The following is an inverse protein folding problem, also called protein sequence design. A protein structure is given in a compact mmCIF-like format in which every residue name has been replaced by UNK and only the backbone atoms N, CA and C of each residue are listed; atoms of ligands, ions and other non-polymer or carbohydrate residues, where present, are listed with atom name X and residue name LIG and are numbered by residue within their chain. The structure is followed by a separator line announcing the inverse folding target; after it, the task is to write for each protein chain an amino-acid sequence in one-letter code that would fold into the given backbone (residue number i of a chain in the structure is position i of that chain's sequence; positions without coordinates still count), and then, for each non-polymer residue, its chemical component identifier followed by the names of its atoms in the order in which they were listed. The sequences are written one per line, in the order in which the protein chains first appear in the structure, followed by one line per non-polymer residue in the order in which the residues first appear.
data_IF_857225563133
#
_entry.id   IF_857225563133
#
_cell.length_a   1.000
_cell.length_b   1.000
_cell.length_c   1.000
_cell.angle_alpha   90.00
_cell.angle_beta   90.00
_cell.angle_gamma   90.00
#
_symmetry.space_group_name_H-M   'P 1'
#
loop_
_entity.id
_entity.type
_entity.pdbx_description
1 polymer ?
#
# COMPACT_ATOMS: atom_id res chain seq x y z
N UNK A 1 7.19 -3.02 3.89
CA UNK A 1 7.06 -1.58 3.82
C UNK A 1 6.02 -1.06 3.57
N UNK A 2 5.05 -1.21 2.79
CA UNK A 2 4.19 -0.77 2.90
C UNK A 2 2.50 -0.67 4.11
N UNK A 3 2.79 -1.70 4.72
CA UNK A 3 2.33 -2.12 5.97
C UNK A 3 2.40 -1.40 7.21
N UNK A 4 3.74 -0.41 6.79
CA UNK A 4 4.51 0.96 7.85
C UNK A 4 3.71 1.97 7.62
N UNK A 5 3.75 2.04 6.68
CA UNK A 5 2.91 3.28 5.87
C UNK A 5 1.38 3.57 6.18
N UNK A 6 0.84 2.58 6.21
CA UNK A 6 -0.59 2.42 6.56
C UNK A 6 -0.99 2.22 7.75
N UNK A 7 0.26 1.20 8.96
CA UNK A 7 0.61 1.64 10.50
C UNK A 7 0.44 3.40 10.41
N UNK A 8 1.15 3.65 9.96
CA UNK A 8 1.69 5.10 10.26
C UNK A 8 0.70 6.17 10.21
N UNK A 9 0.06 5.83 9.13
CA UNK A 9 -1.78 6.58 8.78
C UNK A 9 -2.21 6.02 9.94
N UNK A 10 -2.96 5.07 10.26
CA UNK A 10 -3.71 4.73 11.60
C UNK A 10 -3.06 5.25 13.08
N UNK A 11 -1.83 5.43 13.54
CA UNK A 11 -0.96 5.90 14.36
C UNK A 11 -1.65 7.75 14.60
N UNK A 12 -1.42 8.52 13.20
CA UNK A 12 -2.01 9.40 13.08
C UNK A 12 -3.52 9.41 12.79
N UNK A 13 -4.04 8.75 12.19
CA UNK A 13 -5.65 9.31 12.32
C UNK A 13 -6.40 9.02 13.58
N UNK A 14 -6.14 7.85 14.36
CA UNK A 14 -6.54 8.05 15.61
C UNK A 14 -6.62 8.67 16.81
N UNK A 15 -5.37 9.69 17.17
CA UNK A 15 -4.98 10.23 17.75
C UNK A 15 -5.92 12.14 17.57
N UNK A 16 -5.80 11.58 15.89
CA UNK A 16 -6.51 13.17 15.12
C UNK A 16 -7.75 13.12 15.34
N UNK A 17 -8.45 11.65 15.38
CA UNK A 17 -10.12 11.90 15.60
C UNK A 17 -10.66 11.87 16.86
N UNK A 18 -9.92 11.38 17.94
CA UNK A 18 -10.06 11.78 19.57
C UNK A 18 -9.68 12.81 19.83
N UNK A 19 -8.50 13.63 19.34
CA UNK A 19 -9.01 15.35 19.44
C UNK A 19 -9.62 15.64 19.03
N UNK A 20 -10.83 15.79 17.79
CA UNK A 20 -11.60 16.01 17.01
C UNK A 20 -13.07 15.58 18.46
N UNK A 21 -12.92 14.50 18.38
CA UNK A 21 -13.91 14.29 19.65
C UNK A 21 -13.62 15.35 21.05
N UNK A 22 -12.87 15.38 21.60
CA UNK A 22 -12.41 16.21 22.40
C UNK A 22 -12.89 17.78 22.06
N UNK A 23 -12.89 18.67 20.94
CA UNK A 23 -12.90 19.57 20.39
C UNK A 23 -14.26 19.41 19.83
N UNK A 24 -15.13 18.83 19.95
CA UNK A 24 -16.41 18.57 19.44
C UNK A 24 -17.37 18.69 20.15
N UNK A 25 -17.04 18.15 21.60
CA UNK A 25 -18.01 17.63 22.89
C UNK A 25 -17.22 18.56 23.56
N UNK A 26 -16.42 19.59 23.42
CA UNK A 26 -16.42 20.39 24.54
C UNK A 26 -15.77 19.41 26.02
N UNK A 27 -14.91 19.07 25.50
CA UNK A 27 -14.81 17.96 26.76
C UNK A 27 -14.01 18.45 27.61
N UNK A 28 -13.56 18.16 28.93
CA UNK A 28 -12.53 18.97 29.93
C UNK A 28 -11.15 18.58 29.77
N UNK A 29 -10.09 19.21 29.93
CA UNK A 29 -8.83 18.86 29.42
C UNK A 29 -7.80 19.37 30.90
N UNK A 30 -8.36 18.64 32.11
CA UNK A 30 -7.87 19.52 33.36
C UNK A 30 -6.55 19.16 33.75
N UNK A 31 -5.61 18.63 33.03
CA UNK A 31 -4.40 19.32 33.21
C UNK A 31 -3.87 20.46 32.18
N UNK A 32 -4.70 21.36 31.61
CA UNK A 32 -4.79 22.66 30.81
C UNK A 32 -5.52 23.28 31.57
N UNK A 33 -6.29 22.85 32.71
CA UNK A 33 -7.77 24.21 33.02
C UNK A 33 -8.14 24.55 31.87
N UNK A 34 -8.45 23.83 30.52
CA UNK A 34 -9.67 24.02 29.92
C UNK A 34 -10.13 23.47 29.21
N UNK A 35 -11.08 23.57 28.24
CA UNK A 35 -11.86 22.46 27.11
C UNK A 35 -11.44 22.62 26.05
N UNK A 36 -12.14 21.34 25.85
CA UNK A 36 -11.18 21.05 24.00
C UNK A 36 -12.35 22.19 23.01
N UNK A 37 -13.13 22.99 23.16
CA UNK A 37 -13.54 24.19 22.27
C UNK A 37 -12.65 26.02 22.48
N UNK A 38 -12.07 25.75 23.72
CA UNK A 38 -11.33 26.93 24.04
C UNK A 38 -9.91 26.38 24.06
N UNK A 39 -9.05 25.79 23.53
CA UNK A 39 -7.63 25.21 23.17
C UNK A 39 -7.87 26.26 22.11
N UNK A 40 -6.33 26.58 22.39
CA UNK A 40 -5.53 28.13 21.81
C UNK A 40 -5.01 27.68 20.35
N UNK A 41 -4.69 27.50 19.41
CA UNK A 41 -4.25 27.22 18.05
C UNK A 41 -5.12 26.45 17.47
N UNK A 42 -6.24 26.27 18.07
CA UNK A 42 -7.06 24.53 17.21
C UNK A 42 -7.09 24.35 15.66
N UNK A 43 -6.95 25.59 15.35
CA UNK A 43 -7.01 25.55 13.59
C UNK A 43 -4.93 25.13 12.93
N UNK A 44 -4.26 25.31 13.82
CA UNK A 44 -2.84 25.06 13.68
C UNK A 44 -2.29 24.13 13.92
N UNK A 45 -3.35 23.09 15.08
CA UNK A 45 -2.80 21.73 15.08
C UNK A 45 -3.56 20.97 14.12
N UNK A 46 -4.92 21.04 13.62
CA UNK A 46 -5.51 20.74 12.44
C UNK A 46 -4.56 20.78 11.24
N UNK A 47 -3.97 22.19 10.75
CA UNK A 47 -3.33 22.27 9.31
C UNK A 47 -2.51 21.53 10.01
N UNK A 48 -1.41 21.32 11.30
CA UNK A 48 0.22 20.36 11.27
C UNK A 48 -0.46 18.92 10.76
N UNK A 49 -1.88 18.61 11.47
CA UNK A 49 -1.90 17.16 11.59
C UNK A 49 -2.49 17.08 9.80
N UNK A 50 -2.74 17.85 9.44
CA UNK A 50 -3.40 17.58 7.73
C UNK A 50 -2.17 17.63 7.36
N UNK A 51 -0.90 18.35 7.44
CA UNK A 51 0.09 18.16 6.13
C UNK A 51 0.90 17.18 7.11
N UNK A 52 0.87 16.37 7.66
CA UNK A 52 1.17 15.31 8.22
C UNK A 52 0.40 14.06 7.65
N UNK A 53 -0.94 13.59 7.59
CA UNK A 53 -1.40 12.89 7.04
C UNK A 53 -1.60 13.47 5.60
N UNK A 54 -1.66 13.89 5.10
CA UNK A 54 -1.26 14.31 3.59
C UNK A 54 0.08 14.36 2.90
N UNK A 55 1.20 14.14 3.55
CA UNK A 55 2.64 13.56 3.20
C UNK A 55 2.60 12.38 2.83
N UNK A 56 2.27 11.30 4.55
CA UNK A 56 1.93 10.04 4.20
C UNK A 56 1.37 9.85 3.39
N UNK A 57 -0.46 10.21 3.53
CA UNK A 57 -0.92 9.90 2.08
C UNK A 57 -0.45 9.67 0.48
N UNK A 58 -0.21 10.98 0.49
CA UNK A 58 1.08 11.37 -1.04
C UNK A 58 1.67 10.02 -1.66
N UNK A 59 2.69 10.08 -0.76
CA UNK A 59 3.26 8.99 -0.66
C UNK A 59 3.26 8.15 -1.28
N UNK A 60 2.15 7.21 -0.68
CA UNK A 60 1.38 5.91 -0.71
C UNK A 60 0.48 5.99 -2.28
N UNK A 61 -0.11 7.06 -2.31
CA UNK A 61 -0.92 7.93 -4.11
C UNK A 61 0.11 7.17 -4.70
N UNK A 62 1.49 8.31 -4.34
CA UNK A 62 2.46 7.73 -5.88
C UNK A 62 3.17 7.00 -6.29
N UNK A 63 3.31 6.02 -4.97
CA UNK A 63 3.93 4.41 -5.25
C UNK A 63 3.43 3.34 -5.89
N UNK A 64 1.63 3.78 -5.81
CA UNK A 64 0.78 2.62 -5.92
C UNK A 64 0.28 3.34 -7.72
N UNK A 65 0.54 4.15 -7.82
CA UNK A 65 0.03 4.87 -9.23
C UNK A 65 1.59 4.24 -10.63
N UNK A 66 2.54 5.09 -9.33
CA UNK A 66 4.07 4.81 -10.16
C UNK A 66 3.88 3.26 -10.74
N UNK A 67 3.78 2.44 -9.49
CA UNK A 67 4.19 0.41 -9.87
C UNK A 67 3.26 0.24 -10.75
N UNK A 68 1.41 1.01 -11.02
CA UNK A 68 0.52 0.37 -12.09
C UNK A 68 1.69 1.09 -13.45
N UNK A 69 1.72 1.98 -12.83
CA UNK A 69 2.40 2.79 -14.74
C UNK A 69 3.86 1.81 -15.45
N UNK A 70 4.55 1.48 -14.30
CA UNK A 70 5.51 0.55 -14.91
C UNK A 70 5.16 -0.74 -15.29
N UNK A 71 4.42 -1.33 -14.44
CA UNK A 71 4.01 -2.85 -15.03
C UNK A 71 2.95 -2.76 -16.83
N UNK A 72 2.67 -1.57 -16.80
CA UNK A 72 1.89 -1.56 -18.09
C UNK A 72 3.12 -1.07 -18.88
N UNK A 73 4.39 -0.80 -18.80
CA UNK A 73 4.94 -1.13 -20.07
C UNK A 73 6.11 -2.27 -20.21
N UNK A 74 4.83 -3.07 -20.84
CA UNK A 74 5.24 -4.62 -21.52
C UNK A 74 6.39 -4.64 -22.01
N UNK A 75 6.77 -4.55 -22.99
CA UNK A 75 7.95 -4.85 -23.75
C UNK A 75 9.44 -4.34 -22.88
N UNK A 76 9.22 -3.77 -21.18
CA UNK A 76 10.11 -3.43 -20.48
C UNK A 76 10.53 -4.84 -19.64
N UNK A 77 9.59 -6.29 -19.96
CA UNK A 77 9.66 -7.18 -18.83
C UNK A 77 10.03 -8.36 -20.19
N UNK A 78 10.93 -9.11 -19.83
CA UNK A 78 10.80 -10.95 -20.35
C UNK A 78 9.88 -11.31 -20.31
N UNK A 79 8.96 -11.61 -18.96
CA UNK A 79 7.84 -12.16 -19.08
C UNK A 79 6.74 -11.08 -18.27
N UNK A 80 5.49 -11.28 -18.70
CA UNK A 80 4.46 -9.83 -17.73
C UNK A 80 3.15 -10.68 -18.15
N UNK A 81 2.36 -10.84 -17.17
CA UNK A 81 0.90 -11.35 -17.08
C UNK A 81 0.10 -10.52 -15.92
N UNK A 82 -1.17 -10.82 -16.02
CA UNK A 82 -2.29 -9.88 -15.29
C UNK A 82 -2.15 -10.77 -14.05
N UNK A 83 -2.59 -10.37 -12.79
CA UNK A 83 -2.75 -10.77 -11.87
C UNK A 83 -4.17 -11.96 -11.82
N UNK A 84 -4.42 -12.64 -11.20
CA UNK A 84 -5.29 -13.85 -10.89
C UNK A 84 -6.26 -13.04 -10.81
N UNK A 85 -7.52 -13.91 -10.76
CA UNK A 85 -9.46 -12.62 -10.74
C UNK A 85 -9.21 -12.87 -9.76
N UNK A 86 -8.39 -13.91 -8.55
CA UNK A 86 -9.10 -13.95 -6.93
C UNK A 86 -8.22 -12.96 -6.49
N UNK A 87 -6.92 -12.66 -7.13
CA UNK A 87 -5.91 -11.47 -6.16
C UNK A 87 -6.67 -10.04 -6.30
N UNK A 88 -6.91 -10.23 -7.67
CA UNK A 88 -7.94 -8.57 -8.34
C UNK A 88 -9.08 -8.33 -7.47
N UNK A 89 -9.68 -9.23 -7.55
CA UNK A 89 -11.26 -8.93 -6.25
C UNK A 89 -10.85 -8.63 -4.74
N UNK A 90 -9.48 -9.45 -4.23
CA UNK A 90 -9.28 -9.35 -3.00
C UNK A 90 -8.79 -7.51 -2.93
N UNK A 91 -7.96 -6.93 -4.13
CA UNK A 91 -7.13 -5.76 -4.25
C UNK A 91 -8.68 -4.44 -4.59
N UNK A 92 -9.74 -5.07 -5.12
CA UNK A 92 -10.70 -4.80 -5.28
C UNK A 92 -11.71 -4.60 -3.84
N UNK A 93 -11.95 -5.27 -3.21
CA UNK A 93 -12.73 -4.95 -1.91
C UNK A 93 -11.14 -4.40 -1.01
N UNK A 94 -10.22 -4.30 -0.56
CA UNK A 94 -9.41 -3.99 -0.02
C UNK A 94 -9.22 -2.39 0.11
N UNK A 95 -9.26 -1.77 -1.16
CA UNK A 95 -9.37 -0.73 -1.84
C UNK A 95 -10.39 -0.12 -1.59
N UNK A 96 -11.80 -0.72 -2.14
CA UNK A 96 -13.31 -0.43 -1.63
C UNK A 96 -13.30 0.03 0.02
N UNK A 97 -12.98 -0.94 0.98
CA UNK A 97 -13.14 -1.00 2.18
C UNK A 97 -12.02 0.59 3.08
N UNK A 98 -10.92 0.85 2.51
CA UNK A 98 -10.17 1.67 2.59
C UNK A 98 -10.67 3.04 1.98
N UNK A 99 -11.66 3.32 0.83
CA UNK A 99 -11.77 3.85 0.79
C UNK A 99 -13.16 4.56 1.89
N UNK A 100 -13.42 3.32 1.96
CA UNK A 100 -14.91 3.65 2.61
C UNK A 100 -14.78 4.28 4.10
N UNK A 101 -13.19 3.50 4.61
CA UNK A 101 -12.91 4.33 6.22
C UNK A 101 -12.28 6.00 6.05
N UNK A 102 -11.44 6.08 4.78
CA UNK A 102 -11.19 7.93 4.71
C UNK A 102 -12.62 8.17 4.46
N UNK A 103 -13.70 8.13 3.67
CA UNK A 103 -14.83 9.12 3.88
C UNK A 103 -15.31 8.93 5.31
N UNK A 104 -15.65 7.52 6.04
CA UNK A 104 -16.06 7.84 7.24
C UNK A 104 -15.27 8.65 8.20
N UNK A 105 -13.99 8.89 8.41
CA UNK A 105 -12.77 9.82 9.03
C UNK A 105 -13.12 11.16 8.66
N UNK A 106 -13.64 11.36 6.98
CA UNK A 106 -13.96 12.83 6.74
C UNK A 106 -15.22 13.11 6.87
N UNK A 107 -16.36 12.55 6.71
CA UNK A 107 -17.63 12.88 7.88
C UNK A 107 -17.14 12.48 9.26
N UNK A 108 -16.77 12.09 9.77
CA UNK A 108 -16.72 12.11 11.63
C UNK A 108 -15.86 13.53 12.01
N UNK A 109 -15.10 13.92 11.36
CA UNK A 109 -14.28 15.24 10.81
C UNK A 109 -15.43 16.47 11.00
N UNK A 110 -16.41 16.15 9.68
CA UNK A 110 -17.41 17.30 9.03
C UNK A 110 -18.23 17.84 9.97
N UNK A 111 -18.43 16.39 11.18
CA UNK A 111 -20.10 16.67 12.20
C UNK A 111 -19.07 16.97 13.87
N UNK A 112 -17.95 16.51 13.96
CA UNK A 112 -17.04 16.89 15.04
C UNK A 112 -17.08 18.32 15.58
N UNK A 113 -16.07 19.15 14.26
CA UNK A 113 -15.55 20.19 14.60
C UNK A 113 -15.39 21.17 13.29
N UNK A 114 -15.51 21.99 12.76
CA UNK A 114 -15.18 23.00 11.59
C UNK A 114 -13.77 23.59 11.31
N UNK A 115 -13.35 23.33 13.23
CA UNK A 115 -12.51 23.87 12.85
C UNK A 115 -11.21 22.87 12.25
N UNK A 116 -12.36 21.90 11.74
CA UNK A 116 -11.19 20.15 10.98
C UNK A 116 -11.34 20.34 9.71
N UNK A 117 -11.56 21.66 8.91
CA UNK A 117 -12.06 21.66 7.42
C UNK A 117 -10.80 21.29 6.89
N UNK A 118 -9.47 21.50 7.13
CA UNK A 118 -8.58 20.82 6.28
C UNK A 118 -8.08 19.61 6.36
N UNK A 119 -8.43 18.72 7.21
CA UNK A 119 -8.21 17.18 8.00
C UNK A 119 -9.32 16.18 7.19
N UNK A 120 -9.98 16.78 7.01
CA UNK A 120 -11.47 16.47 6.28
C UNK A 120 -11.27 16.81 5.02
N UNK A 121 -10.95 17.37 4.07
CA UNK A 121 -10.53 17.89 2.80
C UNK A 121 -9.39 16.43 2.49
N UNK A 122 -8.75 16.56 2.96
CA UNK A 122 -7.73 15.55 3.20
C UNK A 122 -8.15 14.24 3.04
N UNK A 123 -8.61 13.82 3.98
CA UNK A 123 -9.16 12.43 4.06
C UNK A 123 -10.59 12.20 2.57
N UNK A 124 -11.00 12.88 2.36
CA UNK A 124 -11.97 12.43 1.22
C UNK A 124 -11.32 13.25 -0.28
N UNK A 125 -10.42 13.50 0.06
CA UNK A 125 -9.21 13.45 -1.69
C UNK A 125 -8.50 11.56 -1.71
N UNK A 126 -8.02 11.54 -0.27
CA UNK A 126 -7.31 10.11 0.00
C UNK A 126 -8.49 9.11 -0.18
N UNK A 127 -10.13 9.44 0.16
CA UNK A 127 -10.82 7.78 -0.26
C UNK A 127 -11.02 8.22 -2.17
N UNK A 128 -11.42 9.24 -2.48
CA UNK A 128 -11.61 9.59 -3.70
C UNK A 128 -10.18 9.04 -5.09
N UNK A 129 -9.03 8.92 -4.02
CA UNK A 129 -8.27 8.26 -4.65
C UNK A 129 -7.95 6.72 -4.37
N UNK A 130 -8.66 6.40 -3.27
CA UNK A 130 -8.76 5.23 -3.07
C UNK A 130 -9.78 4.36 -3.70
N UNK A 131 -10.66 5.07 -4.01
CA UNK A 131 -11.91 4.66 -5.14
C UNK A 131 -11.31 4.59 -6.79
N UNK A 132 -11.44 5.82 -7.12
CA UNK A 132 -10.16 6.10 -8.99
C UNK A 132 -9.57 5.18 -8.87
N UNK A 133 -8.48 4.93 -8.37
CA UNK A 133 -7.19 3.74 -8.34
C UNK A 133 -7.69 2.55 -8.88
N UNK A 134 -9.01 2.40 -7.79
CA UNK A 134 -9.22 0.84 -8.39
C UNK A 134 -10.42 1.10 -9.60
N UNK A 135 -11.21 1.86 -9.79
CA UNK A 135 -11.90 1.61 -11.10
C UNK A 135 -10.97 2.04 -12.23
N UNK A 136 -10.28 2.72 -12.28
CA UNK A 136 -8.66 2.73 -12.97
C UNK A 136 -8.10 1.62 -13.94
N UNK A 137 -7.89 1.24 -12.54
CA UNK A 137 -6.44 0.28 -12.93
C UNK A 137 -6.80 -0.98 -12.47
N UNK A 138 -8.05 -1.65 -12.42
CA UNK A 138 -8.66 -2.84 -12.18
C UNK A 138 -7.77 -3.72 -13.45
N UNK A 139 -8.13 -3.74 -14.40
CA UNK A 139 -7.56 -4.32 -15.65
C UNK A 139 -6.17 -3.56 -15.72
N UNK A 140 -4.54 -3.28 -14.97
CA UNK A 140 -3.89 -2.62 -14.72
C UNK A 140 -2.80 -3.92 -14.25
N UNK A 141 -3.49 -4.43 -13.59
CA UNK A 141 -2.75 -4.87 -12.19
C UNK A 141 -2.19 -5.88 -12.34
N UNK A 142 -1.06 -6.17 -12.73
CA UNK A 142 -0.10 -7.02 -13.17
C UNK A 142 1.10 -7.32 -12.63
N UNK A 143 1.92 -8.24 -12.94
CA UNK A 143 3.15 -8.81 -12.46
C UNK A 143 4.33 -8.87 -13.58
N UNK A 144 5.59 -8.56 -13.76
CA UNK A 144 6.83 -8.05 -14.54
C UNK A 144 7.70 -8.53 -14.08
N UNK A 145 8.37 -9.47 -14.85
CA UNK A 145 9.56 -9.98 -14.58
C UNK A 145 10.42 -9.34 -15.45
N UNK A 146 11.42 -8.87 -15.56
CA UNK A 146 12.87 -8.02 -16.23
C UNK A 146 13.75 -8.99 -15.59
N UNK A 147 14.78 -8.58 -16.35
CA UNK A 147 16.23 -9.42 -16.16
C UNK A 147 16.59 -8.81 -15.26
N UNK A 148 16.34 -7.75 -14.55
CA UNK A 148 16.84 -7.32 -13.04
C UNK A 148 16.13 -7.26 -11.92
N UNK A 149 14.80 -7.70 -11.54
CA UNK A 149 13.61 -7.87 -10.77
C UNK A 149 12.31 -8.06 -11.38
N UNK A 150 11.75 -8.82 -10.07
CA UNK A 150 10.00 -9.25 -10.23
C UNK A 150 9.41 -7.64 -10.04
N UNK A 151 8.69 -7.54 -10.27
CA UNK A 151 7.87 -6.31 -10.05
C UNK A 151 6.25 -6.60 -9.99
N UNK A 152 5.52 -6.84 -8.80
CA UNK A 152 3.85 -6.76 -8.58
C UNK A 152 3.76 -5.54 -8.50
N UNK A 153 2.77 -5.05 -9.44
CA UNK A 153 1.49 -3.64 -9.24
C UNK A 153 0.11 -4.55 -8.98
N UNK A 154 -0.08 -3.96 -7.73
CA UNK A 154 -1.66 -4.57 -7.20
C UNK A 154 -1.68 -3.10 -6.04
N UNK A 155 -2.69 -3.62 -4.81
CA UNK A 155 -2.62 -2.68 -4.26
C UNK A 155 -1.39 -2.07 -3.90
N UNK A 156 -0.27 -2.95 -3.91
CA UNK A 156 1.10 -2.27 -3.29
C UNK A 156 2.09 -2.47 -4.23
N UNK A 157 3.51 -2.13 -4.20
CA UNK A 157 4.14 -2.10 -4.72
C UNK A 157 5.10 -3.48 -4.27
N UNK A 158 5.06 -4.57 -4.63
CA UNK A 158 6.92 -5.29 -4.48
C UNK A 158 7.60 -5.65 -5.66
N UNK A 159 8.70 -5.23 -4.98
CA UNK A 159 9.70 -4.88 -6.06
C UNK A 159 11.10 -6.12 -5.33
N UNK A 160 11.06 -7.29 -6.46
CA UNK A 160 12.31 -8.10 -6.01
C UNK A 160 13.21 -7.87 -6.76
N UNK A 161 14.28 -7.90 -6.32
CA UNK A 161 15.89 -7.66 -7.61
C UNK A 161 16.15 -9.25 -7.67
N UNK A 162 16.86 -9.32 -8.55
CA UNK A 162 17.23 -10.83 -8.81
C UNK A 162 18.44 -10.60 -8.80
N UNK A 163 19.62 -9.30 -8.55
CA UNK A 163 21.09 -9.76 -8.30
C UNK A 163 21.31 -9.48 -6.57
N UNK A 164 21.97 -10.35 -6.11
CA UNK A 164 22.82 -10.59 -5.11
C UNK A 164 21.41 -11.69 -4.42
N UNK A 165 21.09 -12.48 -5.24
CA UNK A 165 20.59 -13.93 -4.72
C UNK A 165 21.51 -14.71 -4.28
N UNK A 166 20.95 -15.60 -3.42
CA UNK A 166 21.91 -16.59 -2.80
C UNK A 166 21.00 -18.12 -3.02
N UNK A 167 19.54 -17.97 -2.98
CA UNK A 167 18.51 -19.00 -2.72
C UNK A 167 17.30 -18.71 -3.47
N UNK A 168 17.26 -19.46 -4.33
CA UNK A 168 14.98 -19.03 -4.34
C UNK A 168 14.54 -20.47 -4.21
N UNK A 169 13.81 -20.37 -3.07
CA UNK A 169 12.84 -21.43 -2.27
C UNK A 169 11.19 -21.31 -2.73
N UNK A 170 10.71 -22.82 -3.18
CA UNK A 170 9.32 -22.73 -3.81
C UNK A 170 9.12 -23.37 -2.51
N UNK A 171 7.63 -22.77 -1.78
CA UNK A 171 6.96 -23.90 -0.52
C UNK A 171 5.65 -23.11 -0.40
N UNK A 172 4.85 -24.49 -0.57
CA UNK A 172 3.13 -24.15 -1.09
C UNK A 172 2.70 -23.36 -1.90
N UNK A 173 2.30 -22.16 -1.49
CA UNK A 173 1.85 -20.80 -2.50
C UNK A 173 3.01 -19.36 -2.30
N UNK A 174 4.18 -19.70 -1.93
CA UNK A 174 4.79 -18.66 -1.77
C UNK A 174 6.95 -19.17 -2.42
N UNK A 175 7.39 -18.32 -3.37
CA UNK A 175 8.42 -18.19 -3.56
C UNK A 175 9.20 -17.11 -2.50
N UNK A 176 10.22 -17.57 -1.71
CA UNK A 176 11.18 -17.47 -0.89
C UNK A 176 12.78 -17.00 -1.92
N UNK A 177 12.95 -15.59 -1.90
CA UNK A 177 14.34 -15.18 -2.18
C UNK A 177 15.01 -14.83 -0.91
N UNK A 178 15.96 -15.68 -0.79
CA UNK A 178 17.19 -15.45 -0.05
C UNK A 178 18.63 -14.85 -0.60
N UNK A 179 18.99 -13.46 -0.10
CA UNK A 179 20.23 -12.61 -0.14
C UNK A 179 20.86 -13.17 1.11
N UNK A 180 22.27 -12.24 0.72
CA UNK A 180 23.59 -12.17 1.42
C UNK A 180 22.56 -11.02 2.82
N UNK A 181 23.23 -11.54 3.92
CA UNK A 181 23.09 -10.71 4.67
C UNK A 181 21.76 -11.10 5.75
N UNK A 182 21.08 -12.52 5.33
CA UNK A 182 20.03 -12.96 5.85
C UNK A 182 18.39 -12.27 5.76
N UNK A 183 18.65 -11.36 4.55
CA UNK A 183 17.51 -10.65 3.56
C UNK A 183 16.59 -12.13 3.15
N UNK A 184 15.23 -12.32 3.74
CA UNK A 184 14.78 -12.71 2.91
C UNK A 184 13.15 -11.97 2.50
N UNK A 185 13.25 -12.29 0.76
CA UNK A 185 11.78 -11.60 0.41
C UNK A 185 10.95 -12.80 -0.19
N UNK A 186 9.73 -12.23 -0.20
CA UNK A 186 8.65 -13.44 -0.30
C UNK A 186 8.00 -13.10 -1.24
N UNK A 187 7.67 -13.54 -2.62
CA UNK A 187 6.37 -13.57 -3.47
C UNK A 187 5.19 -14.46 -3.51
N UNK A 188 4.13 -14.25 -3.26
CA UNK A 188 2.66 -15.00 -3.29
C UNK A 188 2.31 -15.11 -4.29
N UNK A 189 2.61 -16.51 -4.41
CA UNK A 189 2.30 -17.61 -5.99
C UNK A 189 0.50 -17.33 -6.53
N UNK A 190 -0.25 -16.90 -5.79
CA UNK A 190 -1.37 -17.23 -5.43
C UNK A 190 -1.82 -15.41 -6.59
N UNK A 191 -0.57 -14.80 -6.69
CA UNK A 191 -0.69 -12.91 -8.10
C UNK A 191 -0.83 -13.79 -9.12
N UNK A 192 -0.23 -15.03 -9.42
CA UNK A 192 -0.23 -15.49 -10.93
C UNK A 192 -1.55 -16.85 -11.38
N UNK A 193 -2.08 -16.40 -12.26
CA UNK A 193 -3.15 -17.67 -12.33
C UNK A 193 -2.45 -19.11 -13.00
N UNK A 194 -2.97 -20.33 -12.17
CA UNK A 194 -2.02 -21.36 -12.83
C UNK A 194 -1.66 -21.59 -13.90
N UNK A 195 -2.35 -21.15 -14.88
CA UNK A 195 -1.39 -21.71 -16.64
C UNK A 195 -0.71 -20.38 -16.99
N UNK A 196 -0.11 -19.56 -15.62
CA UNK A 196 0.75 -18.80 -15.96
C UNK A 196 1.81 -19.39 -15.36
N UNK A 197 2.17 -20.16 -14.13
CA UNK A 197 3.10 -20.35 -13.42
C UNK A 197 3.87 -21.10 -14.23
N UNK A 198 4.01 -21.96 -15.13
CA UNK A 198 4.57 -23.29 -15.21
C UNK A 198 5.55 -21.62 -16.25
N UNK A 199 4.76 -20.64 -17.22
CA UNK A 199 6.18 -19.75 -17.65
C UNK A 199 7.06 -18.97 -17.01
N UNK A 200 6.45 -18.54 -16.12
CA UNK A 200 6.96 -17.83 -15.13
C UNK A 200 8.03 -18.34 -14.36
N UNK A 201 8.17 -19.48 -13.88
CA UNK A 201 9.06 -20.03 -13.71
C UNK A 201 10.41 -20.57 -14.74
N UNK A 202 9.94 -20.86 -15.97
CA UNK A 202 10.88 -20.79 -17.05
C UNK A 202 11.65 -19.34 -17.21
N UNK A 203 10.61 -18.67 -16.85
CA UNK A 203 11.48 -17.06 -17.42
C UNK A 203 12.26 -16.77 -16.55
N UNK A 204 11.74 -16.86 -15.05
CA UNK A 204 12.91 -16.54 -14.27
C UNK A 204 14.17 -17.25 -13.89
N UNK A 205 14.00 -18.83 -14.27
CA UNK A 205 15.24 -19.79 -14.29
C UNK A 205 16.28 -19.27 -15.26
N UNK A 206 15.23 -18.82 -16.80
CA UNK A 206 16.19 -17.84 -17.37
C UNK A 206 17.10 -16.47 -17.24
N UNK A 207 16.85 -16.15 -16.20
CA UNK A 207 17.05 -14.98 -15.77
C UNK A 207 18.34 -14.78 -14.43
N UNK A 208 18.16 -16.37 -14.00
CA UNK A 208 19.18 -16.29 -12.34
C UNK A 208 19.91 -17.10 -12.87
N UNK A 209 21.48 -17.01 -12.70
CA UNK A 209 22.67 -17.24 -12.61
C UNK A 209 22.81 -18.68 -12.21
N UNK A 210 22.04 -19.84 -12.57
CA UNK A 210 22.65 -21.32 -11.57
C UNK A 210 23.72 -21.74 -10.47
N UNK A 211 24.73 -21.27 -11.38
CA UNK A 211 25.82 -21.65 -11.13
C UNK A 211 26.16 -20.62 -9.34
N UNK A 212 25.06 -19.66 -9.44
CA UNK A 212 25.50 -19.13 -8.28
C UNK A 212 24.06 -18.86 -7.12
N UNK A 213 23.04 -19.68 -7.79
CA UNK A 213 21.92 -19.02 -6.73
C UNK A 213 21.20 -20.86 -6.86
N UNK A 214 21.29 -21.28 -5.49
CA UNK A 214 20.56 -22.56 -5.71
C UNK A 214 19.01 -22.54 -5.78
N UNK A 215 18.60 -23.28 -6.40
CA UNK A 215 16.90 -23.60 -6.79
C UNK A 215 16.14 -25.06 -6.24
N UNK A 216 15.29 -24.51 -5.36
CA UNK A 216 15.07 -25.59 -4.50
C UNK A 216 13.54 -25.53 -4.40
N UNK A 217 12.70 -26.79 -5.55
CA UNK A 217 11.13 -26.52 -5.31
C UNK A 217 11.25 -27.59 -3.67
N UNK A 218 10.76 -26.95 -3.03
CA UNK A 218 10.18 -27.97 -1.56
C UNK A 218 8.56 -28.26 -1.70
N UNK A 219 8.51 -29.96 -1.70
CA UNK A 219 7.15 -30.50 -2.42
C UNK A 219 6.35 -30.20 -0.86
#
# INVERSE_FOLDING_TARGET
MNSFINLLLLVVSLPTLLFSVFVGFDLPIDFLNTTGARLPYINEVYLVLGLVILIIGLRRTIRRWMGVSMVKQVSKFVWNAPISKERRMRVFVYNSIEGVVFLSLSFAHWFLTPSAIFVLLIYLILALDSFLFVLINQSNFRVGLSSKAILVADREVLLIYLNGLRKVSVSQQTVYFDYSQNLQLSFPLDCIEEPQKANFFAALEGQIDRDRVLFQHTK
#
